data_IF_501918267423
#
_entry.id   IF_501918267423
#
_cell.length_a   1.000
_cell.length_b   1.000
_cell.length_c   1.000
_cell.angle_alpha   90.00
_cell.angle_beta   90.00
_cell.angle_gamma   90.00
#
_symmetry.space_group_name_H-M   'P 1'
#
loop_
_entity.id
_entity.type
_entity.pdbx_description
1 polymer ?
#
# COMPACT_ATOMS: atom_id res chain seq x y z
N UNK A 1 -2.56 37.55 38.69
CA UNK A 1 -3.24 36.85 39.39
C UNK A 1 -3.40 35.32 38.53
N UNK A 2 -2.86 34.02 39.24
CA UNK A 2 -2.50 32.82 39.25
C UNK A 2 -3.61 31.74 38.67
N UNK A 3 -3.18 31.30 37.26
CA UNK A 3 -3.60 29.96 37.59
C UNK A 3 -3.11 28.64 36.85
N UNK A 4 -2.20 27.69 37.44
CA UNK A 4 -1.64 26.74 36.98
C UNK A 4 -2.76 25.28 37.00
N UNK A 5 -2.13 24.73 35.69
CA UNK A 5 -3.04 23.23 35.63
C UNK A 5 -2.68 22.34 35.95
N UNK A 6 -3.10 21.87 36.80
CA UNK A 6 -2.23 20.64 37.29
C UNK A 6 -2.36 19.08 36.94
N UNK A 7 -1.82 18.52 36.27
CA UNK A 7 -1.86 17.15 35.43
C UNK A 7 -1.54 16.27 36.44
N UNK A 8 -2.83 15.29 36.65
CA UNK A 8 -2.72 14.26 37.92
C UNK A 8 -3.02 12.52 36.42
N UNK A 9 -1.89 11.90 36.75
CA UNK A 9 -2.15 10.69 36.29
C UNK A 9 -2.18 9.71 37.31
N UNK A 10 -2.80 8.94 37.31
CA UNK A 10 -3.30 7.57 38.23
C UNK A 10 -2.93 6.45 37.59
N UNK A 11 -1.82 5.78 37.94
CA UNK A 11 -1.63 4.49 38.01
C UNK A 11 -2.23 3.67 38.58
N UNK A 12 -2.74 2.60 37.94
CA UNK A 12 -3.35 1.71 38.65
C UNK A 12 -2.90 0.03 38.29
N UNK A 13 -2.05 -0.46 38.80
CA UNK A 13 -1.46 -1.90 38.79
C UNK A 13 -2.65 -2.58 39.30
N UNK A 14 -3.26 -4.00 38.34
CA UNK A 14 -3.31 -5.28 39.05
C UNK A 14 -2.80 -6.28 38.72
N UNK A 15 -1.97 -6.94 39.57
CA UNK A 15 -1.58 -7.94 39.78
C UNK A 15 -1.96 -8.90 40.15
N UNK A 16 -2.49 -10.02 39.75
CA UNK A 16 -3.35 -11.21 40.26
C UNK A 16 -2.48 -12.52 40.90
N UNK A 17 -1.93 -12.88 41.73
CA UNK A 17 -1.32 -14.12 42.21
C UNK A 17 -2.30 -14.86 42.59
N UNK A 18 -2.42 -15.82 42.87
CA UNK A 18 -3.66 -17.00 43.34
C UNK A 18 -2.92 -17.76 44.26
N UNK A 19 -3.45 -17.73 45.50
CA UNK A 19 -3.12 -18.97 46.54
C UNK A 19 -4.14 -19.29 47.15
N UNK A 20 -4.55 -20.70 46.92
CA UNK A 20 -5.45 -21.20 47.14
C UNK A 20 -5.08 -22.03 48.23
N UNK A 21 -5.88 -22.33 49.60
CA UNK A 21 -5.69 -22.90 51.09
C UNK A 21 -6.20 -24.08 51.08
N UNK A 22 -5.35 -24.95 51.75
CA UNK A 22 -5.81 -26.37 52.08
C UNK A 22 -7.35 -26.07 53.19
N UNK A 23 -7.90 -27.37 53.12
CA UNK A 23 -9.67 -27.57 54.23
C UNK A 23 -9.34 -28.82 53.72
N UNK A 24 -9.59 -29.70 54.48
CA UNK A 24 -10.49 -30.74 55.05
C UNK A 24 -10.94 -31.88 54.16
N UNK A 25 -10.03 -33.50 55.09
CA UNK A 25 -9.98 -34.64 54.45
C UNK A 25 -11.58 -34.80 54.68
N UNK A 26 -12.08 -36.13 54.10
CA UNK A 26 -13.33 -37.21 54.22
C UNK A 26 -12.19 -37.99 53.59
N UNK A 27 -12.80 -39.53 54.48
CA UNK A 27 -11.44 -40.90 54.35
C UNK A 27 -12.85 -41.64 53.05
N UNK A 28 -11.64 -42.61 52.25
CA UNK A 28 -11.77 -43.35 51.38
C UNK A 28 -12.31 -44.63 52.05
N UNK A 29 -12.93 -45.36 52.12
CA UNK A 29 -12.51 -46.86 52.21
C UNK A 29 -12.01 -47.66 51.23
N UNK A 30 -11.22 -48.98 51.93
CA UNK A 30 -10.73 -49.79 51.59
C UNK A 30 -11.16 -50.74 51.23
N UNK A 31 -10.73 -51.30 49.70
CA UNK A 31 -11.05 -52.35 48.67
C UNK A 31 -10.46 -54.17 49.05
N UNK A 32 -11.38 -54.96 49.35
CA UNK A 32 -11.54 -56.03 49.92
C UNK A 32 -10.36 -56.85 48.63
N UNK A 33 -9.40 -57.28 48.99
CA UNK A 33 -8.56 -58.59 48.70
C UNK A 33 -9.55 -60.02 48.24
N UNK A 34 -9.31 -60.08 47.21
CA UNK A 34 -9.51 -61.27 46.62
C UNK A 34 -8.55 -61.69 45.51
N UNK A 35 -8.06 -63.13 45.85
CA UNK A 35 -7.33 -63.47 45.08
C UNK A 35 -7.59 -64.10 43.54
N UNK A 36 -6.82 -63.57 42.28
CA UNK A 36 -7.77 -64.03 41.09
C UNK A 36 -5.78 -64.28 40.33
N UNK A 37 -6.09 -65.72 39.69
CA UNK A 37 -4.83 -65.75 39.11
C UNK A 37 -4.22 -65.11 37.79
N UNK A 38 -3.12 -64.61 37.47
CA UNK A 38 -2.48 -64.00 36.99
C UNK A 38 -2.43 -64.90 35.52
N UNK A 39 -2.79 -64.83 34.55
CA UNK A 39 -2.34 -65.37 33.20
C UNK A 39 -1.75 -64.53 31.98
N UNK A 40 -0.90 -64.61 31.71
CA UNK A 40 -0.15 -63.68 30.40
C UNK A 40 -1.07 -63.28 29.47
N UNK A 41 -1.05 -62.01 29.01
CA UNK A 41 -1.35 -61.62 28.36
C UNK A 41 -0.22 -61.39 27.10
N UNK A 42 -0.76 -61.95 26.12
CA UNK A 42 0.28 -62.43 24.20
C UNK A 42 0.63 -60.61 23.97
N UNK A 43 1.62 -60.44 23.72
CA UNK A 43 2.27 -59.16 23.19
C UNK A 43 1.35 -58.52 21.92
N UNK A 44 0.00 -58.30 21.97
CA UNK A 44 -0.73 -57.33 21.01
C UNK A 44 0.73 -56.05 20.41
N UNK A 45 0.40 -56.69 19.17
CA UNK A 45 0.98 -55.63 17.63
C UNK A 45 0.84 -54.01 18.58
N UNK A 46 1.95 -53.55 18.93
CA UNK A 46 1.43 -52.09 19.25
C UNK A 46 1.44 -51.28 17.42
N UNK A 47 0.29 -50.74 16.81
CA UNK A 47 0.14 -50.15 16.20
C UNK A 47 1.64 -49.15 15.86
N UNK A 48 2.54 -48.90 14.97
CA UNK A 48 3.15 -48.19 14.81
C UNK A 48 2.51 -46.64 15.28
N UNK A 49 3.69 -45.54 15.48
CA UNK A 49 3.30 -44.06 15.84
C UNK A 49 2.72 -43.47 14.47
N UNK A 50 1.74 -42.62 14.29
CA UNK A 50 0.69 -42.33 13.58
C UNK A 50 1.94 -40.57 13.21
N UNK A 51 2.29 -40.65 12.53
CA UNK A 51 3.68 -39.94 11.67
C UNK A 51 2.16 -38.55 11.77
N UNK A 52 2.35 -38.36 12.66
CA UNK A 52 1.02 -36.96 12.54
C UNK A 52 2.58 -35.49 12.11
N UNK A 53 1.76 -35.73 10.24
CA UNK A 53 2.15 -34.31 9.17
C UNK A 53 0.80 -33.36 9.96
N UNK A 54 1.12 -32.44 10.52
CA UNK A 54 0.44 -30.94 10.98
C UNK A 54 0.18 -30.76 9.77
N UNK A 55 -1.06 -30.37 9.06
CA UNK A 55 -1.78 -30.57 7.92
C UNK A 55 -1.07 -28.96 6.76
N UNK A 56 -0.22 -29.12 6.29
CA UNK A 56 0.75 -27.76 5.74
C UNK A 56 -0.83 -27.13 5.35
N UNK A 57 -0.31 -25.35 6.15
CA UNK A 57 -1.70 -24.68 6.08
C UNK A 57 -1.87 -24.19 4.86
N UNK A 58 -3.59 -24.20 4.38
CA UNK A 58 -3.72 -24.48 2.71
C UNK A 58 -3.24 -22.30 2.65
N UNK A 59 -3.18 -21.80 1.44
CA UNK A 59 -3.16 -20.41 1.23
C UNK A 59 -3.81 -19.37 1.82
N UNK A 60 -5.57 -19.89 1.73
CA UNK A 60 -6.40 -19.09 2.23
C UNK A 60 -6.06 -18.76 3.85
N UNK A 61 -6.30 -19.97 4.66
CA UNK A 61 -5.75 -20.35 6.36
C UNK A 61 -4.23 -19.28 6.59
N UNK A 62 -3.27 -19.23 5.52
CA UNK A 62 -2.25 -18.56 5.51
C UNK A 62 -2.31 -16.89 5.15
N UNK A 63 -3.29 -16.77 4.57
CA UNK A 63 -3.38 -15.11 4.09
C UNK A 63 -4.35 -15.18 5.82
N UNK A 64 -5.61 -15.63 6.10
CA UNK A 64 -6.07 -15.44 7.53
C UNK A 64 -5.15 -14.91 8.45
N UNK A 65 -4.26 -16.05 8.74
CA UNK A 65 -3.77 -15.68 9.77
C UNK A 65 -2.19 -14.37 9.91
N UNK A 66 -2.01 -14.66 9.17
CA UNK A 66 -0.95 -13.60 8.64
C UNK A 66 -1.80 -11.67 8.94
N UNK A 67 -3.03 -11.79 8.58
CA UNK A 67 -4.11 -10.44 8.96
C UNK A 67 -4.28 -10.30 9.73
N UNK A 68 -3.99 -11.46 10.72
CA UNK A 68 -5.00 -11.44 12.40
C UNK A 68 -3.61 -11.34 13.07
N UNK A 69 -2.57 -11.45 12.63
CA UNK A 69 -1.05 -11.29 13.33
C UNK A 69 -0.45 -9.97 14.10
N UNK A 70 -0.59 -9.56 15.09
CA UNK A 70 -0.40 -8.59 15.55
C UNK A 70 1.39 -8.25 14.86
N UNK A 71 2.30 -9.03 14.25
CA UNK A 71 3.45 -9.09 13.37
C UNK A 71 3.82 -9.37 12.62
N UNK A 72 3.07 -9.58 11.47
CA UNK A 72 3.16 -10.45 10.27
C UNK A 72 4.13 -10.47 9.91
N UNK A 73 5.79 -9.81 9.70
CA UNK A 73 6.80 -10.24 9.52
C UNK A 73 7.54 -11.36 10.50
N UNK A 74 7.08 -11.08 11.46
CA UNK A 74 7.73 -11.98 12.80
C UNK A 74 6.95 -13.19 12.43
N UNK A 75 5.20 -13.59 12.34
CA UNK A 75 4.18 -14.69 12.32
C UNK A 75 5.42 -15.30 10.84
N UNK A 76 5.17 -14.69 9.93
CA UNK A 76 5.55 -15.17 8.32
C UNK A 76 7.67 -16.20 8.98
N UNK A 77 8.37 -15.14 9.48
CA UNK A 77 9.80 -15.80 10.01
C UNK A 77 9.57 -17.01 10.88
N UNK A 78 8.70 -16.84 11.85
CA UNK A 78 9.24 -17.88 13.20
C UNK A 78 7.79 -18.92 12.54
N UNK A 79 6.17 -18.34 12.91
CA UNK A 79 5.74 -19.61 12.63
C UNK A 79 5.51 -20.02 11.23
N UNK A 80 5.55 -19.80 10.09
CA UNK A 80 5.22 -20.22 8.96
C UNK A 80 6.36 -20.39 8.13
N UNK A 81 7.98 -20.34 9.03
CA UNK A 81 9.37 -19.99 8.59
C UNK A 81 9.25 -20.04 6.84
N UNK A 82 8.39 -18.88 6.60
CA UNK A 82 8.75 -18.66 4.92
C UNK A 82 9.57 -17.34 4.49
N UNK A 83 10.42 -17.40 3.42
CA UNK A 83 11.16 -16.04 3.07
C UNK A 83 10.00 -15.13 3.02
N UNK A 84 10.26 -13.48 3.37
CA UNK A 84 10.10 -12.99 2.77
C UNK A 84 10.65 -11.41 2.10
N UNK A 85 10.35 -10.76 1.43
CA UNK A 85 10.82 -9.06 1.10
C UNK A 85 9.84 -8.33 1.85
N UNK A 86 10.96 -6.74 2.09
CA UNK A 86 9.65 -5.42 2.43
C UNK A 86 10.52 -4.34 1.11
N UNK A 87 9.69 -4.48 -0.07
CA UNK A 87 9.52 -3.59 -0.51
C UNK A 87 8.73 -2.50 -0.38
N UNK A 88 9.58 -0.94 -0.41
CA UNK A 88 8.49 0.53 -0.52
C UNK A 88 8.28 0.67 -1.91
N UNK A 89 7.08 1.01 -2.33
CA UNK A 89 6.52 0.79 -3.20
C UNK A 89 6.21 2.43 -3.56
N UNK A 90 6.26 3.36 -4.58
CA UNK A 90 6.11 4.42 -4.77
C UNK A 90 5.10 5.22 -5.83
N UNK A 91 4.10 5.62 -5.42
CA UNK A 91 2.94 5.83 -6.03
C UNK A 91 3.40 7.35 -6.46
N UNK A 92 3.08 7.10 -8.19
CA UNK A 92 3.34 8.09 -8.93
C UNK A 92 2.44 9.05 -9.60
N UNK A 93 1.45 8.00 -9.98
CA UNK A 93 0.16 8.49 -10.11
C UNK A 93 -1.09 7.72 -9.47
N UNK A 94 -2.20 8.37 -10.05
CA UNK A 94 -3.46 7.72 -9.37
C UNK A 94 -4.29 6.87 -9.93
N UNK A 95 -3.67 6.51 -11.69
CA UNK A 95 -4.42 5.72 -12.72
C UNK A 95 -3.52 5.57 -13.73
N UNK A 96 -3.45 4.52 -14.86
CA UNK A 96 -2.24 4.17 -15.66
C UNK A 96 -1.25 3.46 -14.82
N UNK A 97 -1.01 2.60 -13.68
CA UNK A 97 -0.25 2.00 -13.02
C UNK A 97 1.04 1.22 -13.75
N UNK A 98 1.83 1.22 -13.47
CA UNK A 98 3.19 0.45 -14.73
C UNK A 98 2.70 -1.34 -13.91
N UNK A 99 2.25 -1.52 -13.35
CA UNK A 99 2.00 -2.86 -12.72
C UNK A 99 1.62 -2.85 -11.15
N UNK A 100 1.25 -3.92 -10.69
CA UNK A 100 0.45 -5.12 -9.87
C UNK A 100 1.19 -4.09 -8.90
N UNK A 101 2.14 -3.98 -8.38
CA UNK A 101 2.69 -3.31 -6.95
C UNK A 101 1.99 -1.78 -7.31
N UNK A 102 2.10 -1.11 -7.95
CA UNK A 102 1.71 0.05 -8.40
C UNK A 102 0.21 0.31 -7.73
N UNK A 103 -0.62 -0.59 -8.73
CA UNK A 103 -2.11 -0.54 -8.40
C UNK A 103 -2.63 -1.47 -6.44
N UNK A 104 -1.45 -2.45 -6.16
CA UNK A 104 -1.63 -2.53 -4.76
C UNK A 104 -1.39 -1.75 -3.96
N UNK A 105 -0.25 -0.75 -4.39
CA UNK A 105 0.66 0.39 -3.72
C UNK A 105 -0.77 1.72 -2.90
N UNK A 106 -1.59 1.67 -4.11
CA UNK A 106 -3.40 2.76 -3.96
C UNK A 106 -4.16 2.43 -3.38
N UNK A 107 -4.33 0.95 -4.54
CA UNK A 107 -5.55 0.24 -3.92
C UNK A 107 -5.85 -0.15 -2.47
N UNK A 108 -4.89 -0.73 -2.61
CA UNK A 108 -4.79 -2.05 -1.04
C UNK A 108 -5.25 -1.86 -0.04
N UNK A 109 -5.57 -2.41 1.04
CA UNK A 109 -6.08 -1.81 2.31
C UNK A 109 -4.75 -2.53 3.13
N UNK A 110 -4.43 -1.35 4.03
CA UNK A 110 -3.70 -1.94 5.19
C UNK A 110 -3.81 -3.31 5.70
N UNK A 111 -3.07 -4.03 6.11
CA UNK A 111 -2.66 -5.11 6.88
C UNK A 111 -3.37 -6.62 6.10
N UNK A 112 -4.14 -6.49 4.52
CA UNK A 112 -4.78 -7.24 3.88
C UNK A 112 -3.68 -7.72 3.38
N UNK A 113 -4.35 -9.14 2.44
CA UNK A 113 -3.02 -10.06 1.95
C UNK A 113 -3.63 -10.33 0.74
N UNK A 114 -3.09 -10.28 0.11
CA UNK A 114 -3.05 -10.19 -1.35
C UNK A 114 -2.38 -11.66 -2.37
N UNK A 115 -3.09 -12.01 -3.56
CA UNK A 115 -2.60 -13.08 -4.38
C UNK A 115 -3.20 -14.67 -3.80
N UNK A 116 -2.90 -15.45 -4.27
CA UNK A 116 -1.72 -15.70 -4.74
C UNK A 116 -1.00 -15.32 -6.08
N UNK A 117 -0.16 -14.76 -6.32
CA UNK A 117 0.50 -14.04 -7.60
C UNK A 117 1.92 -15.08 -8.22
N UNK A 118 2.01 -15.15 -9.43
CA UNK A 118 2.75 -15.73 -10.62
C UNK A 118 2.84 -17.15 -10.28
N UNK A 119 1.70 -17.35 -10.49
CA UNK A 119 1.44 -19.02 -10.16
C UNK A 119 1.31 -19.81 -9.36
N UNK A 120 1.30 -19.52 -8.00
CA UNK A 120 1.16 -19.64 -7.03
C UNK A 120 2.47 -19.28 -6.14
N UNK A 121 3.27 -18.82 -6.54
CA UNK A 121 4.50 -18.43 -6.18
C UNK A 121 5.15 -17.67 -5.11
N UNK A 122 3.74 -16.47 -4.87
CA UNK A 122 3.91 -15.50 -3.64
C UNK A 122 2.56 -14.95 -3.36
N UNK A 123 2.78 -14.27 -2.51
CA UNK A 123 1.88 -13.65 -1.42
C UNK A 123 2.08 -11.80 -1.17
N UNK A 124 1.03 -11.15 -0.90
CA UNK A 124 1.64 -9.12 -1.10
C UNK A 124 0.86 -8.80 0.46
N UNK A 125 1.19 -8.73 1.62
CA UNK A 125 0.55 -7.55 2.81
C UNK A 125 1.56 -6.45 2.63
N UNK A 126 0.15 -5.01 2.41
CA UNK A 126 0.22 -3.90 2.73
C UNK A 126 0.26 -3.26 4.45
N UNK A 127 1.80 -3.42 4.43
CA UNK A 127 1.91 -3.18 6.16
C UNK A 127 1.49 -1.73 6.81
N UNK A 128 1.77 -0.58 5.89
CA UNK A 128 2.00 0.82 5.80
C UNK A 128 1.45 1.45 4.84
N UNK A 129 1.13 2.39 4.68
CA UNK A 129 1.02 3.72 3.33
C UNK A 129 1.38 4.94 3.99
N UNK A 130 2.21 5.95 3.40
CA UNK A 130 2.39 7.11 3.77
C UNK A 130 1.80 7.85 2.97
N UNK A 131 1.14 9.30 3.03
CA UNK A 131 0.99 10.27 1.99
C UNK A 131 1.92 10.76 1.40
N UNK A 132 1.85 11.30 0.14
CA UNK A 132 2.50 12.05 -0.52
C UNK A 132 1.67 13.39 -1.20
N UNK A 133 2.02 14.64 -1.58
CA UNK A 133 1.17 15.63 -2.36
C UNK A 133 0.99 15.29 -3.83
N UNK A 134 -0.21 15.06 -4.27
CA UNK A 134 -0.18 15.09 -5.64
C UNK A 134 -0.77 16.39 -6.29
N UNK A 135 -0.14 16.45 -7.59
CA UNK A 135 -1.17 17.47 -8.03
C UNK A 135 -1.12 17.44 -9.41
N UNK A 136 -2.38 17.83 -9.57
CA UNK A 136 -3.52 17.50 -10.91
C UNK A 136 -3.08 18.56 -11.89
N UNK A 137 -2.81 17.86 -13.23
CA UNK A 137 -2.24 18.59 -14.22
C UNK A 137 -3.04 18.21 -15.65
N UNK A 138 -3.17 19.35 -16.47
CA UNK A 138 -3.53 18.73 -17.55
C UNK A 138 -2.05 19.54 -18.89
N UNK A 139 -1.49 18.71 -19.95
CA UNK A 139 -0.54 19.22 -20.86
C UNK A 139 -0.91 19.15 -22.43
N UNK A 140 -0.54 19.88 -22.70
CA UNK A 140 -0.48 20.34 -23.94
C UNK A 140 1.28 19.94 -24.36
N UNK A 141 1.69 19.33 -25.63
CA UNK A 141 2.79 18.71 -25.80
C UNK A 141 3.42 19.22 -27.27
N UNK A 142 4.61 20.03 -27.35
CA UNK A 142 4.98 20.95 -28.66
C UNK A 142 6.44 20.33 -28.42
N UNK A 143 6.87 18.84 -29.16
CA UNK A 143 7.76 18.70 -30.00
C UNK A 143 8.88 19.36 -30.91
N UNK A 144 10.27 19.59 -30.07
CA UNK A 144 10.53 20.94 -30.87
C UNK A 144 11.98 19.73 -31.60
N UNK A 145 12.11 18.52 -31.62
CA UNK A 145 13.08 18.06 -33.00
C UNK A 145 11.75 18.25 -34.24
N UNK A 146 10.47 18.27 -33.50
CA UNK A 146 9.92 18.17 -35.41
C UNK A 146 9.07 19.96 -35.73
N UNK A 147 8.76 20.85 -34.37
CA UNK A 147 8.92 22.20 -34.56
C UNK A 147 10.50 23.00 -34.37
N UNK A 148 10.36 24.01 -35.33
CA UNK A 148 11.56 25.00 -34.81
C UNK A 148 11.38 25.93 -33.44
N UNK A 149 12.34 25.82 -32.66
CA UNK A 149 11.76 26.50 -30.98
C UNK A 149 10.96 27.80 -31.17
N UNK A 150 11.04 28.27 -32.05
CA UNK A 150 10.21 29.77 -32.25
C UNK A 150 8.67 29.46 -32.82
N UNK A 151 8.66 28.50 -33.65
CA UNK A 151 7.34 28.15 -34.24
C UNK A 151 6.82 27.50 -33.15
N UNK A 152 7.40 26.37 -31.88
CA UNK A 152 6.57 26.14 -30.79
C UNK A 152 5.94 27.46 -29.94
N UNK A 153 6.96 28.61 -29.72
CA UNK A 153 6.71 29.15 -28.85
C UNK A 153 5.88 30.22 -29.09
N UNK A 154 5.12 30.40 -30.60
CA UNK A 154 4.55 31.33 -31.35
C UNK A 154 3.03 30.08 -31.23
N UNK A 155 3.19 29.36 -31.38
CA UNK A 155 1.62 27.99 -31.71
C UNK A 155 1.30 28.20 -30.13
N UNK A 156 2.68 27.67 -29.36
CA UNK A 156 1.92 27.88 -27.31
C UNK A 156 1.72 29.29 -27.23
N UNK A 157 1.37 30.58 -27.42
CA UNK A 157 1.27 31.43 -27.49
C UNK A 157 -0.11 31.96 -27.46
N UNK A 158 -0.43 30.83 -28.97
CA UNK A 158 -1.38 31.05 -29.50
C UNK A 158 -2.88 30.43 -29.22
N UNK A 159 -2.28 28.90 -28.41
CA UNK A 159 -3.15 28.40 -27.47
C UNK A 159 -3.53 29.12 -26.23
N UNK A 160 -2.61 29.60 -25.87
CA UNK A 160 -2.66 30.30 -24.41
C UNK A 160 -3.92 31.50 -24.61
N UNK A 161 -3.81 31.98 -25.74
CA UNK A 161 -4.38 33.08 -25.64
C UNK A 161 -5.77 32.66 -25.82
N UNK A 162 -6.03 31.89 -26.71
CA UNK A 162 -7.04 31.53 -27.32
C UNK A 162 -8.33 30.59 -26.13
N UNK A 163 -7.27 30.12 -25.15
CA UNK A 163 -7.74 29.37 -23.67
C UNK A 163 -8.60 30.64 -22.54
N UNK A 164 -7.28 31.81 -22.73
CA UNK A 164 -7.68 32.85 -22.06
C UNK A 164 -9.11 34.10 -22.25
N UNK A 165 -8.92 33.76 -23.76
CA UNK A 165 -10.18 34.07 -24.42
C UNK A 165 -11.51 33.91 -24.52
N UNK A 166 -11.58 32.51 -24.24
CA UNK A 166 -12.20 31.48 -24.43
C UNK A 166 -13.28 31.10 -25.43
N UNK A 167 -12.13 31.35 -26.38
CA UNK A 167 -12.70 30.95 -28.24
C UNK A 167 -12.11 29.69 -28.26
N UNK A 168 -11.44 28.87 -27.57
CA UNK A 168 -11.49 26.97 -27.36
C UNK A 168 -11.56 26.93 -26.22
N UNK A 169 -11.97 25.64 -25.46
CA UNK A 169 -11.39 24.71 -25.01
C UNK A 169 -10.02 24.45 -24.77
N UNK A 170 -9.32 24.00 -23.59
CA UNK A 170 -8.26 23.60 -23.43
C UNK A 170 -7.63 22.23 -24.01
N UNK A 171 -9.06 21.53 -23.64
CA UNK A 171 -9.25 20.07 -24.30
C UNK A 171 -8.91 19.70 -25.63
N UNK A 172 -9.73 20.32 -26.37
CA UNK A 172 -10.26 20.69 -27.76
C UNK A 172 -8.80 20.90 -28.36
N UNK A 173 -7.78 22.14 -27.75
CA UNK A 173 -6.45 22.08 -27.97
C UNK A 173 -5.78 21.09 -28.25
N UNK A 174 -5.85 20.53 -26.63
CA UNK A 174 -4.88 19.21 -26.50
C UNK A 174 -5.00 18.12 -27.93
N UNK A 175 -6.38 17.93 -27.81
CA UNK A 175 -6.58 16.89 -29.09
C UNK A 175 -6.03 17.43 -30.36
N UNK A 176 -6.15 18.20 -30.44
CA UNK A 176 -5.86 19.31 -32.42
C UNK A 176 -4.29 19.69 -31.72
N UNK A 177 -3.33 19.94 -31.14
CA UNK A 177 -2.07 20.79 -30.72
C UNK A 177 -1.08 19.59 -30.36
N UNK A 178 -1.47 18.80 -29.16
CA UNK A 178 -0.58 17.76 -28.72
C UNK A 178 -0.10 16.55 -28.87
N UNK A 179 1.33 16.80 -29.24
CA UNK A 179 2.34 15.30 -29.74
C UNK A 179 2.51 14.83 -28.85
N UNK A 180 2.17 14.86 -27.68
CA UNK A 180 2.13 13.64 -26.49
C UNK A 180 1.11 12.50 -26.57
N UNK A 181 0.78 11.11 -25.27
CA UNK A 181 0.27 10.27 -25.45
C UNK A 181 -1.13 11.37 -24.86
N UNK A 182 -1.31 12.02 -23.87
CA UNK A 182 -2.16 13.02 -23.51
C UNK A 182 -3.13 13.58 -24.51
N UNK A 183 -2.70 13.29 -25.25
CA UNK A 183 -4.40 13.84 -26.29
C UNK A 183 -5.34 13.08 -26.44
N UNK A 184 -5.00 11.54 -25.94
CA UNK A 184 -5.89 10.86 -26.01
C UNK A 184 -6.72 11.02 -25.23
N UNK A 185 -6.58 11.42 -23.74
CA UNK A 185 -6.89 11.90 -22.55
C UNK A 185 -6.91 13.68 -22.50
N UNK A 186 -7.77 14.69 -23.46
CA UNK A 186 -7.76 15.64 -23.82
C UNK A 186 -7.14 16.79 -22.98
N UNK A 187 -5.61 15.97 -23.36
CA UNK A 187 -4.50 16.55 -22.40
C UNK A 187 -4.38 16.86 -21.34
N UNK A 188 -5.27 15.73 -20.17
CA UNK A 188 -5.50 15.52 -18.55
C UNK A 188 -4.36 14.20 -18.38
N UNK A 189 -3.58 14.83 -17.35
CA UNK A 189 -2.36 13.17 -17.14
C UNK A 189 -2.91 13.02 -15.55
N UNK A 190 -4.33 13.21 -15.19
CA UNK A 190 -4.76 13.31 -13.55
C UNK A 190 -3.68 13.57 -12.72
N UNK A 191 -3.72 12.87 -11.70
CA UNK A 191 -2.84 13.02 -10.27
C UNK A 191 -1.54 12.89 -10.51
N UNK A 192 -0.56 13.27 -10.06
CA UNK A 192 1.14 13.27 -10.42
C UNK A 192 1.53 13.61 -9.20
N UNK A 193 1.98 12.41 -8.25
CA UNK A 193 3.08 12.53 -7.06
C UNK A 193 3.83 13.72 -7.24
N UNK A 194 4.44 14.70 -6.37
CA UNK A 194 5.33 15.87 -6.42
C UNK A 194 6.81 14.60 -6.17
N UNK A 195 8.00 15.40 -7.22
CA UNK A 195 8.91 14.36 -6.92
C UNK A 195 9.07 13.49 -8.37
N UNK A 196 7.73 13.32 -8.64
CA UNK A 196 7.52 12.60 -10.14
C UNK A 196 7.57 12.97 -11.47
N UNK A 197 6.94 14.59 -11.64
CA UNK A 197 7.39 15.11 -12.76
C UNK A 197 8.26 15.82 -12.95
N UNK A 198 8.87 16.18 -14.35
CA UNK A 198 10.06 16.60 -14.70
C UNK A 198 10.25 18.36 -13.92
N UNK A 199 11.67 18.31 -13.21
CA UNK A 199 11.44 19.21 -12.74
C UNK A 199 11.17 20.80 -12.67
N UNK A 200 11.68 20.88 -14.11
CA UNK A 200 11.46 22.36 -14.84
C UNK A 200 9.82 23.12 -14.78
N UNK A 201 8.90 21.99 -15.04
CA UNK A 201 7.22 21.88 -14.42
C UNK A 201 7.15 21.89 -13.04
N UNK A 202 7.39 21.08 -12.36
CA UNK A 202 6.78 21.07 -10.38
C UNK A 202 7.71 22.45 -10.52
N UNK A 203 8.76 23.23 -10.70
CA UNK A 203 9.16 24.18 -10.01
C UNK A 203 8.15 25.58 -10.57
N UNK A 204 7.54 25.30 -12.11
CA UNK A 204 6.55 26.06 -11.88
C UNK A 204 5.64 26.18 -11.45
N UNK A 205 4.97 25.35 -11.54
CA UNK A 205 4.01 24.56 -11.07
C UNK A 205 3.51 25.17 -9.45
N UNK A 206 4.89 24.94 -8.47
CA UNK A 206 4.47 25.59 -7.13
C UNK A 206 3.78 26.87 -7.25
N UNK A 207 4.41 27.43 -8.17
CA UNK A 207 3.97 29.19 -8.48
C UNK A 207 2.79 29.76 -8.47
N UNK A 208 2.00 28.87 -9.26
CA UNK A 208 0.87 28.84 -9.89
C UNK A 208 -0.66 28.50 -9.81
N UNK A 209 -1.54 29.43 -9.34
CA UNK A 209 -2.75 29.16 -9.13
C UNK A 209 -3.87 28.26 -9.77
N UNK A 210 -4.88 27.47 -9.18
CA UNK A 210 -5.87 26.13 -10.14
C UNK A 210 -6.25 27.51 -11.40
N UNK A 211 -6.47 26.58 -12.34
CA UNK A 211 -6.85 27.07 -13.67
C UNK A 211 -5.84 27.54 -14.20
N UNK A 212 -4.37 28.55 -13.72
CA UNK A 212 -3.70 28.94 -14.28
C UNK A 212 -2.96 28.39 -15.72
N UNK A 213 -2.73 28.61 -16.99
CA UNK A 213 -1.91 27.70 -17.64
C UNK A 213 -0.54 28.86 -18.17
N UNK A 214 0.63 27.97 -18.27
CA UNK A 214 1.68 28.22 -18.61
C UNK A 214 2.53 27.65 -19.66
N UNK A 215 3.67 27.92 -20.14
CA UNK A 215 4.40 27.65 -20.63
C UNK A 215 5.82 27.06 -20.15
N UNK A 216 6.11 25.82 -20.73
CA UNK A 216 7.81 25.56 -19.57
C UNK A 216 8.44 25.16 -20.79
N UNK A 217 9.93 25.32 -21.01
CA UNK A 217 11.05 24.78 -21.58
C UNK A 217 11.24 23.17 -20.78
N UNK A 218 11.45 22.43 -21.54
CA UNK A 218 12.44 21.00 -21.12
C UNK A 218 13.28 20.41 -22.03
N UNK A 219 13.94 19.81 -22.14
CA UNK A 219 14.71 19.14 -23.03
C UNK A 219 14.25 18.01 -23.68
N UNK A 220 12.48 17.83 -23.51
CA UNK A 220 11.90 17.17 -24.16
C UNK A 220 11.07 18.52 -25.80
N UNK A 221 10.46 19.79 -25.09
CA UNK A 221 10.53 19.96 -25.96
C UNK A 221 9.74 21.73 -24.84
N UNK A 222 8.47 21.88 -25.60
CA UNK A 222 7.61 22.75 -25.03
C UNK A 222 6.53 22.15 -24.16
N UNK A 223 5.90 22.71 -23.37
CA UNK A 223 5.23 22.15 -22.64
C UNK A 223 3.93 23.23 -22.13
N UNK A 224 2.90 22.84 -22.76
CA UNK A 224 1.91 23.96 -22.43
C UNK A 224 0.93 23.17 -20.89
N UNK A 225 1.01 23.81 -19.65
CA UNK A 225 0.47 23.06 -18.52
C UNK A 225 -0.87 23.88 -18.30
N UNK A 226 -1.26 23.41 -18.17
CA UNK A 226 -2.68 23.75 -17.05
C UNK A 226 -2.54 23.18 -15.75
N UNK A 227 -3.01 23.44 -14.45
CA UNK A 227 -3.00 23.29 -12.88
C UNK A 227 -4.42 22.70 -13.08
N UNK A 228 -4.83 21.93 -13.00
CA UNK A 228 -6.66 21.59 -13.14
C UNK A 228 -7.18 22.04 -11.68
N UNK A 229 -6.41 21.20 -10.74
CA UNK A 229 -6.82 21.49 -9.46
C UNK A 229 -6.00 21.95 -8.27
N UNK A 230 -6.35 22.26 -7.15
CA UNK A 230 -5.11 22.61 -5.53
C UNK A 230 -4.70 21.21 -6.09
N UNK A 231 -3.13 21.06 -5.02
CA UNK A 231 -2.65 19.85 -4.67
C UNK A 231 -3.51 19.19 -3.45
N UNK A 232 -3.41 17.84 -3.51
CA UNK A 232 -4.65 16.89 -2.72
C UNK A 232 -2.98 16.10 -2.10
N UNK A 233 -3.46 15.48 -0.61
CA UNK A 233 -2.93 14.48 -0.21
C UNK A 233 -2.84 13.51 -0.22
N UNK A 234 -2.48 12.08 -0.56
CA UNK A 234 -2.99 11.03 -1.18
C UNK A 234 -2.19 9.69 -0.92
N UNK A 235 -1.93 8.78 -0.93
CA UNK A 235 -1.29 7.66 -1.06
C UNK A 235 -0.17 7.50 -1.94
N UNK A 236 0.79 8.07 -1.07
CA UNK A 236 1.91 8.10 -1.75
C UNK A 236 2.96 7.04 -2.01
N UNK A 237 3.02 6.81 -0.89
CA UNK A 237 4.36 5.10 -0.73
C UNK A 237 3.47 4.29 0.33
N UNK A 238 3.97 2.87 -0.25
CA UNK A 238 3.28 1.70 0.40
C UNK A 238 4.38 0.57 1.07
N UNK A 239 4.72 0.77 2.00
CA UNK A 239 5.50 -0.43 2.61
C UNK A 239 4.52 -1.63 2.51
N UNK A 240 5.10 -2.98 1.98
CA UNK A 240 4.62 -4.44 1.33
C UNK A 240 5.73 -5.36 2.09
N UNK A 241 5.00 -6.24 1.84
CA UNK A 241 5.70 -7.27 2.31
C UNK A 241 5.04 -8.34 1.26
N UNK A 242 6.45 -8.87 0.29
CA UNK A 242 6.08 -10.01 -0.49
C UNK A 242 6.55 -11.41 0.20
N UNK A 243 5.64 -12.29 0.89
CA UNK A 243 6.11 -13.77 1.02
C UNK A 243 6.09 -14.52 -0.12
N UNK A 244 6.87 -15.51 0.18
CA UNK A 244 7.22 -16.51 -0.86
C UNK A 244 6.58 -17.75 -0.65
N UNK A 245 5.81 -18.55 -1.12
CA UNK A 245 5.20 -20.07 -0.75
C UNK A 245 5.80 -20.86 -1.49
#
# INVERSE_FOLDING_TARGET
MRAAVIIFILFTAISATASAQQKGGKTLPKPASTGGQWTPLQPGSQPAPAKTVSPKMTIGQMKTAIEQSGNSPLYVKDVLKKKFKLDTIIVRRTWGFLGLADSLAYHGKINKVYGPYDKGKFLVQILAKNPNMFNHIGQIYLDTSVFAPKVADSVATSIINRVKEGSASFEDLAVTYSMGGESATQGDLGWIAVGAMIPEIEKELKKRKKGEIFKVWTAAGLHIIRKTDDPEEKDGYALMMRIFL
#
